data_IF_695507045715
#
_entry.id   IF_695507045715
#
_cell.length_a   1.000
_cell.length_b   1.000
_cell.length_c   1.000
_cell.angle_alpha   90.00
_cell.angle_beta   90.00
_cell.angle_gamma   90.00
#
_symmetry.space_group_name_H-M   'P 1'
#
loop_
_entity.id
_entity.type
_entity.pdbx_description
1 polymer ?
#
# COMPACT_ATOMS: atom_id res chain seq x y z
N UNK A 1 10.25 -2.51 -19.33
CA UNK A 1 10.93 -1.25 -18.53
C UNK A 1 11.60 -1.16 -17.77
N UNK A 2 11.67 -2.39 -16.34
CA UNK A 2 12.30 -2.36 -15.33
C UNK A 2 13.50 -2.94 -15.88
N UNK A 3 13.97 -3.90 -16.94
CA UNK A 3 14.75 -4.64 -16.93
C UNK A 3 15.88 -3.60 -18.05
N UNK A 4 14.86 -2.51 -18.24
CA UNK A 4 16.04 -1.64 -19.06
C UNK A 4 16.61 -0.58 -18.32
N UNK A 5 16.19 -0.07 -16.79
CA UNK A 5 16.61 0.23 -15.80
C UNK A 5 18.09 -0.62 -15.20
N UNK A 6 17.84 -1.83 -15.10
CA UNK A 6 18.33 -2.36 -14.28
C UNK A 6 19.88 -2.88 -14.93
N UNK A 7 20.68 -2.17 -14.11
CA UNK A 7 22.39 -2.61 -14.60
C UNK A 7 23.47 -3.17 -13.48
N UNK A 8 24.45 -3.67 -14.12
CA UNK A 8 25.13 -4.50 -13.17
C UNK A 8 25.82 -3.72 -11.49
N UNK A 9 25.58 -2.15 -11.71
CA UNK A 9 25.71 -1.00 -10.63
C UNK A 9 24.52 -1.27 -10.02
N UNK A 10 23.21 -1.81 -10.16
CA UNK A 10 22.11 -1.94 -9.77
C UNK A 10 22.62 -2.46 -7.98
N UNK A 11 22.08 -2.40 -7.14
CA UNK A 11 22.33 -2.64 -5.87
C UNK A 11 21.13 -3.40 -4.93
N UNK A 12 20.01 -2.99 -5.23
CA UNK A 12 18.61 -3.06 -4.82
C UNK A 12 17.52 -2.49 -5.69
N UNK A 13 16.48 -3.17 -5.75
CA UNK A 13 15.50 -3.33 -6.48
C UNK A 13 14.69 -3.06 -4.84
N UNK A 14 13.87 -1.73 -5.17
CA UNK A 14 12.55 -1.51 -4.04
C UNK A 14 11.62 -1.68 -4.84
N UNK A 15 10.47 -2.34 -3.86
CA UNK A 15 8.81 -2.86 -4.42
C UNK A 15 8.00 -2.36 -3.30
N UNK A 16 6.75 -2.23 -3.45
CA UNK A 16 5.83 -2.17 -2.79
C UNK A 16 4.54 -3.10 -3.21
N UNK A 17 4.51 -3.94 -2.60
CA UNK A 17 3.39 -4.91 -3.38
C UNK A 17 2.65 -5.90 -2.14
N UNK A 18 1.23 -5.66 -2.19
CA UNK A 18 0.41 -4.43 -3.10
C UNK A 18 1.05 -3.28 -2.90
N UNK A 19 0.46 -2.48 -3.71
CA UNK A 19 1.08 -0.90 -4.02
C UNK A 19 0.16 0.36 -3.37
N UNK A 20 0.98 1.38 -2.81
CA UNK A 20 0.57 2.33 -2.38
C UNK A 20 1.08 3.28 -3.32
N UNK A 21 0.52 3.92 -4.09
CA UNK A 21 -1.03 4.33 -3.83
C UNK A 21 -1.98 3.85 -4.82
N UNK A 22 -1.73 3.01 -5.71
CA UNK A 22 -2.48 2.31 -7.24
C UNK A 22 -3.43 0.96 -6.73
N UNK A 23 -3.19 0.45 -5.38
CA UNK A 23 -3.90 -0.92 -5.26
C UNK A 23 -3.56 -2.23 -5.95
N UNK A 24 -2.32 -1.85 -6.81
CA UNK A 24 -2.08 -2.59 -7.79
C UNK A 24 -1.76 -3.87 -7.08
N UNK A 25 -1.15 -4.93 -7.58
CA UNK A 25 -1.06 -6.07 -7.33
C UNK A 25 -0.21 -7.20 -8.30
N UNK A 26 1.05 -7.34 -7.82
CA UNK A 26 2.31 -7.89 -8.65
C UNK A 26 1.72 -9.67 -8.50
N UNK A 27 1.48 -10.47 -8.97
CA UNK A 27 1.11 -11.72 -9.15
C UNK A 27 2.65 -12.38 -9.64
N UNK A 28 2.49 -13.61 -9.03
CA UNK A 28 3.34 -14.73 -8.93
C UNK A 28 4.45 -14.63 -10.39
N UNK A 29 3.65 -14.65 -11.49
CA UNK A 29 4.67 -14.45 -12.71
C UNK A 29 5.45 -13.23 -12.74
N UNK A 30 4.65 -12.33 -12.00
CA UNK A 30 5.54 -11.08 -12.55
C UNK A 30 6.52 -10.75 -11.33
N UNK A 31 6.60 -11.08 -10.39
CA UNK A 31 7.24 -11.08 -9.55
C UNK A 31 8.87 -12.49 -9.91
N UNK A 32 8.37 -13.24 -10.09
CA UNK A 32 9.38 -14.21 -10.80
C UNK A 32 10.23 -13.82 -11.88
N UNK A 33 9.45 -13.21 -12.79
CA UNK A 33 10.28 -12.48 -13.65
C UNK A 33 11.13 -11.01 -13.45
N UNK A 34 11.00 -10.05 -12.12
CA UNK A 34 11.44 -9.69 -11.57
C UNK A 34 12.88 -10.09 -10.58
N UNK A 35 12.50 -10.96 -10.12
CA UNK A 35 13.52 -11.92 -9.62
C UNK A 35 14.71 -12.49 -10.66
N UNK A 36 14.17 -12.76 -11.83
CA UNK A 36 15.42 -12.98 -13.11
C UNK A 36 15.71 -11.84 -13.31
N UNK A 37 15.38 -11.16 -13.40
CA UNK A 37 16.21 -9.22 -13.64
C UNK A 37 17.16 -9.44 -12.67
N UNK A 38 17.03 -9.15 -11.49
CA UNK A 38 17.37 -9.25 -10.24
C UNK A 38 18.74 -9.96 -9.91
N UNK A 39 18.39 -11.16 -10.20
CA UNK A 39 19.21 -12.62 -10.52
C UNK A 39 20.54 -12.15 -11.43
N UNK A 40 19.92 -12.23 -13.03
CA UNK A 40 20.99 -11.77 -13.63
C UNK A 40 21.47 -10.42 -13.26
N UNK A 41 21.91 -9.53 -12.81
CA UNK A 41 22.16 -8.29 -12.46
C UNK A 41 22.59 -8.60 -10.86
N UNK A 42 22.98 -9.36 -10.12
CA UNK A 42 22.94 -9.50 -8.86
C UNK A 42 22.56 -8.87 -7.83
N UNK A 43 21.31 -8.29 -8.10
CA UNK A 43 20.50 -7.36 -7.35
C UNK A 43 20.07 -7.70 -6.21
N UNK A 44 19.85 -7.14 -5.02
CA UNK A 44 18.88 -7.23 -3.99
C UNK A 44 17.58 -7.06 -4.33
N UNK A 45 16.09 -7.57 -3.73
CA UNK A 45 15.07 -6.83 -4.03
C UNK A 45 14.75 -6.68 -2.45
N UNK A 46 14.26 -5.70 -2.21
CA UNK A 46 13.31 -5.17 -0.87
C UNK A 46 11.89 -5.15 -1.50
N UNK A 47 11.28 -5.94 -0.79
CA UNK A 47 9.62 -6.06 -1.25
C UNK A 47 8.62 -5.03 0.04
N UNK A 48 8.45 -3.60 -0.18
CA UNK A 48 7.42 -3.80 1.23
C UNK A 48 6.03 -4.46 1.39
N UNK A 49 5.77 -5.34 1.83
CA UNK A 49 4.39 -6.17 2.03
C UNK A 49 3.73 -5.72 3.29
N UNK A 50 3.43 -4.88 3.58
CA UNK A 50 2.62 -4.36 5.02
C UNK A 50 0.89 -4.28 4.11
N UNK A 51 0.97 -4.69 2.63
CA UNK A 51 -0.97 -4.65 2.43
C UNK A 51 -1.06 -6.12 1.90
N UNK A 52 -0.05 -7.27 2.27
CA UNK A 52 0.38 -8.60 1.83
C UNK A 52 -1.53 -9.27 1.67
N UNK A 53 -1.69 -8.81 3.13
CA UNK A 53 -2.75 -9.95 3.36
C UNK A 53 -4.02 -9.16 3.16
N UNK A 54 -4.57 -7.88 2.19
CA UNK A 54 -5.55 -6.99 1.86
C UNK A 54 -5.88 -7.11 0.66
N UNK A 55 -5.70 -8.15 0.11
CA UNK A 55 -6.23 -8.27 -1.42
C UNK A 55 -7.43 -8.93 -1.66
N UNK A 56 -8.01 -8.45 -2.84
CA UNK A 56 -9.68 -7.91 -2.57
C UNK A 56 -10.44 -9.97 -2.76
N UNK A 57 -9.68 -10.22 -4.05
CA UNK A 57 -10.02 -11.64 -4.43
C UNK A 57 -9.58 -13.07 -3.44
N UNK A 58 -10.38 -13.53 -3.03
CA UNK A 58 -9.72 -14.40 -1.66
C UNK A 58 -9.08 -15.78 -2.50
N UNK A 59 -9.35 -15.93 -3.61
CA UNK A 59 -8.45 -16.65 -4.51
C UNK A 59 -6.95 -16.19 -4.76
N UNK A 60 -6.46 -15.18 -4.85
CA UNK A 60 -5.42 -14.75 -4.97
C UNK A 60 -4.63 -14.34 -3.63
N UNK A 61 -3.01 -15.44 -4.03
CA UNK A 61 -2.56 -15.21 -2.97
C UNK A 61 -0.61 -14.79 -3.67
N UNK A 62 -0.45 -13.64 -2.99
CA UNK A 62 0.72 -13.05 -2.95
C UNK A 62 1.94 -13.90 -2.36
N UNK A 63 2.81 -14.57 -3.16
CA UNK A 63 4.12 -15.10 -2.50
C UNK A 63 5.06 -13.72 -2.15
N UNK A 64 5.70 -14.32 -1.23
CA UNK A 64 6.89 -13.43 -0.64
C UNK A 64 7.97 -13.17 -1.67
N UNK A 65 8.37 -12.41 -2.10
CA UNK A 65 10.05 -12.40 -2.46
C UNK A 65 11.16 -13.15 -1.79
N UNK A 66 10.93 -13.35 -0.45
CA UNK A 66 11.90 -14.25 0.28
C UNK A 66 11.96 -15.46 0.05
N UNK A 67 10.95 -15.92 -0.25
CA UNK A 67 10.17 -17.14 -0.64
C UNK A 67 10.91 -17.81 -2.44
N UNK A 68 10.91 -16.40 -2.81
CA UNK A 68 11.31 -16.78 -4.61
C UNK A 68 12.62 -16.34 -4.81
N UNK A 69 13.85 -15.65 -4.01
CA UNK A 69 15.06 -15.17 -4.41
C UNK A 69 15.75 -15.47 -2.99
N UNK A 70 16.87 -16.01 -3.29
CA UNK A 70 17.85 -15.98 -2.33
C UNK A 70 18.85 -14.82 -2.05
N UNK A 71 18.37 -13.44 -2.24
CA UNK A 71 18.48 -11.68 -2.11
C UNK A 71 17.61 -11.28 -2.09
N UNK A 72 16.15 -11.91 -1.56
CA UNK A 72 14.80 -11.56 -1.20
C UNK A 72 14.66 -11.04 -0.02
N UNK A 73 14.15 -9.91 0.29
CA UNK A 73 13.87 -9.08 1.89
C UNK A 73 12.39 -9.15 1.72
N UNK A 74 11.69 -9.11 2.66
CA UNK A 74 10.06 -8.24 1.99
C UNK A 74 9.95 -8.05 4.01
N UNK A 75 9.31 -6.68 4.17
CA UNK A 75 9.08 -6.23 5.02
C UNK A 75 7.14 -5.96 5.46
N UNK A 76 6.52 -6.60 6.64
CA UNK A 76 5.84 -6.75 6.94
C UNK A 76 5.30 -5.52 8.29
N UNK A 77 3.82 -5.35 8.80
CA UNK A 77 3.47 -4.74 10.01
C UNK A 77 2.21 -5.22 10.19
N UNK A 78 1.77 -4.70 11.69
CA UNK A 78 0.26 -4.90 12.21
C UNK A 78 -0.17 -3.73 11.72
N UNK A 79 0.51 -2.49 11.74
CA UNK A 79 0.12 -1.36 10.76
C UNK A 79 -1.10 -1.20 10.02
N UNK A 80 -0.77 -1.85 9.01
CA UNK A 80 -1.97 -2.10 7.95
C UNK A 80 -2.78 -3.51 7.68
N UNK A 81 -2.82 -4.09 8.12
CA UNK A 81 -3.42 -5.37 7.42
C UNK A 81 -3.95 -5.70 8.91
N UNK A 82 -3.60 -5.81 10.27
CA UNK A 82 -4.44 -5.66 11.34
C UNK A 82 -4.73 -4.55 11.83
N UNK A 83 -4.62 -3.57 11.17
CA UNK A 83 -5.41 -2.23 11.74
C UNK A 83 -5.20 -1.58 13.06
N UNK A 84 -3.35 -2.51 13.42
CA UNK A 84 -3.13 -1.69 14.74
C UNK A 84 -1.96 -1.01 14.77
N UNK A 85 -1.73 -0.08 14.30
CA UNK A 85 -0.77 0.98 13.73
C UNK A 85 -0.01 1.58 14.91
N UNK A 86 -0.98 1.54 16.01
CA UNK A 86 -0.81 1.97 17.44
C UNK A 86 0.70 1.23 18.18
N UNK A 87 0.74 -0.13 18.14
CA UNK A 87 1.54 -0.83 18.90
C UNK A 87 2.81 -0.61 17.49
N UNK A 88 3.10 -0.14 16.87
CA UNK A 88 4.57 0.26 16.16
C UNK A 88 5.41 -1.47 16.32
N UNK A 89 4.62 -2.38 15.70
CA UNK A 89 5.24 -3.46 15.01
C UNK A 89 5.66 -4.04 13.99
N UNK A 90 6.31 -4.38 13.74
CA UNK A 90 6.78 -4.45 12.43
C UNK A 90 8.07 -5.63 11.93
N UNK A 91 8.30 -6.78 11.75
CA UNK A 91 9.21 -7.51 10.91
C UNK A 91 9.57 -7.34 9.31
N UNK A 92 10.97 -7.86 9.45
CA UNK A 92 11.74 -8.28 8.34
C UNK A 92 11.99 -9.46 7.76
N UNK A 93 11.68 -10.06 6.85
CA UNK A 93 11.80 -11.39 6.52
C UNK A 93 12.94 -12.26 5.52
N UNK A 94 13.81 -12.54 5.79
CA UNK A 94 15.09 -12.66 4.20
C UNK A 94 16.20 -13.71 4.77
N UNK A 95 17.29 -13.76 4.26
CA UNK A 95 18.38 -14.90 4.33
C UNK A 95 19.08 -14.41 5.86
N UNK A 96 19.51 -15.38 6.53
CA UNK A 96 19.86 -15.01 7.69
C UNK A 96 20.87 -13.88 8.09
N UNK A 97 21.92 -14.20 6.99
CA UNK A 97 22.91 -13.47 7.05
C UNK A 97 22.58 -11.76 6.97
N UNK A 98 21.63 -11.62 6.00
CA UNK A 98 21.41 -10.11 6.12
C UNK A 98 20.25 -10.02 7.38
N UNK A 99 20.11 -10.75 7.87
CA UNK A 99 19.11 -10.30 9.24
C UNK A 99 20.03 -10.14 10.13
N UNK A 100 21.06 -10.64 10.45
CA UNK A 100 21.81 -10.60 11.38
C UNK A 100 22.99 -9.24 11.34
N UNK A 101 23.09 -8.93 10.16
CA UNK A 101 23.35 -7.54 9.95
C UNK A 101 22.39 -6.49 10.18
N UNK A 102 21.24 -6.69 9.62
CA UNK A 102 20.01 -5.73 9.67
C UNK A 102 19.94 -6.02 11.62
N UNK A 103 20.11 -6.57 12.21
CA UNK A 103 20.22 -6.59 13.27
C UNK A 103 20.73 -6.14 14.42
N UNK A 104 22.00 -6.22 13.91
CA UNK A 104 23.34 -5.16 14.15
C UNK A 104 22.69 -4.00 14.30
N UNK A 105 22.36 -3.43 13.09
CA UNK A 105 22.18 -2.08 12.90
C UNK A 105 21.21 -1.67 13.19
N UNK A 106 20.29 -2.24 14.15
CA UNK A 106 18.97 -2.50 15.13
C UNK A 106 19.04 -1.28 16.28
N UNK A 107 20.48 -1.35 17.16
CA UNK A 107 20.50 -0.49 18.23
C UNK A 107 20.85 1.14 18.04
N UNK A 108 21.50 1.41 16.81
CA UNK A 108 21.20 2.17 16.31
C UNK A 108 19.88 3.96 15.89
N UNK A 109 18.92 2.23 15.84
CA UNK A 109 17.54 3.01 15.55
C UNK A 109 16.49 3.06 16.80
N UNK A 110 16.41 1.84 16.89
CA UNK A 110 15.12 1.41 17.92
C UNK A 110 15.14 0.98 18.91
N UNK A 111 16.56 0.08 19.10
CA UNK A 111 17.00 -0.94 20.22
C UNK A 111 16.11 -2.00 20.37
N UNK A 112 14.68 -1.91 20.61
CA UNK A 112 13.93 -2.44 20.83
C UNK A 112 12.20 -2.46 20.46
N UNK A 113 11.19 -3.27 20.57
CA UNK A 113 9.99 -3.01 20.48
C UNK A 113 9.88 -2.86 21.98
N UNK A 114 8.60 -2.12 22.37
CA UNK A 114 8.26 -2.32 23.84
C UNK A 114 7.39 -3.44 23.57
N UNK A 115 7.92 -4.00 25.25
CA UNK A 115 7.14 -5.32 25.67
C UNK A 115 5.71 -5.35 25.56
N UNK A 116 5.01 -4.51 25.88
CA UNK A 116 3.72 -4.48 26.08
C UNK A 116 3.44 -4.58 24.09
N UNK A 117 3.62 -3.75 23.11
CA UNK A 117 3.33 -3.67 21.98
C UNK A 117 3.97 -5.12 21.55
N UNK A 118 4.61 -5.58 21.81
CA UNK A 118 5.21 -7.25 21.41
C UNK A 118 4.39 -7.98 21.93
N UNK A 119 3.50 -8.23 22.85
CA UNK A 119 2.78 -9.31 23.22
C UNK A 119 1.71 -8.92 22.95
N UNK A 120 0.70 -7.15 22.62
CA UNK A 120 -0.13 -7.49 21.97
C UNK A 120 -0.04 -7.72 20.29
N UNK A 121 1.08 -7.62 19.46
CA UNK A 121 1.08 -7.96 18.62
C UNK A 121 1.09 -9.79 18.57
N UNK A 122 2.04 -10.60 19.74
CA UNK A 122 1.42 -12.11 19.46
C UNK A 122 0.45 -12.28 19.50
N UNK A 123 -0.50 -11.85 20.41
CA UNK A 123 -1.68 -12.42 20.40
C UNK A 123 -2.64 -11.57 19.58
N UNK A 124 -2.22 -10.94 18.63
CA UNK A 124 -2.77 -10.18 17.24
C UNK A 124 -2.79 -11.04 16.09
N UNK A 125 -1.52 -11.69 16.26
CA UNK A 125 -0.88 -12.71 15.64
C UNK A 125 -1.59 -13.89 15.38
N UNK A 126 -1.73 -14.86 16.50
CA UNK A 126 -2.90 -16.12 17.26
C UNK A 126 -4.02 -16.08 16.84
N UNK A 127 -4.59 -14.30 16.78
CA UNK A 127 -5.91 -14.63 16.59
C UNK A 127 -6.29 -13.77 14.64
N UNK A 128 -4.80 -13.88 13.97
CA UNK A 128 -4.82 -13.68 12.64
C UNK A 128 -6.21 -13.53 11.86
N UNK A 129 -6.58 -14.52 11.66
CA UNK A 129 -8.02 -15.24 10.81
C UNK A 129 -9.30 -14.15 11.05
N UNK A 130 -9.49 -14.15 12.04
CA UNK A 130 -10.60 -13.06 13.06
C UNK A 130 -10.22 -11.59 12.63
N UNK A 131 -9.18 -11.26 12.55
CA UNK A 131 -8.67 -10.03 12.61
C UNK A 131 -8.90 -9.47 10.91
N UNK A 132 -7.99 -10.18 10.20
CA UNK A 132 -8.04 -10.15 8.85
C UNK A 132 -9.34 -10.39 8.18
N UNK A 133 -9.79 -11.40 8.69
CA UNK A 133 -11.51 -11.49 8.17
C UNK A 133 -13.04 -10.31 8.28
N UNK A 134 -12.26 -9.83 9.21
CA UNK A 134 -12.92 -8.17 9.83
C UNK A 134 -12.71 -7.25 8.33
N UNK A 135 -11.37 -7.19 8.95
CA UNK A 135 -10.64 -5.81 8.22
C UNK A 135 -10.87 -6.22 6.73
N UNK A 136 -10.74 -7.88 6.12
CA UNK A 136 -11.19 -7.12 4.53
C UNK A 136 -12.10 -7.33 4.21
N UNK A 137 -13.65 -7.68 5.24
CA UNK A 137 -15.17 -7.42 4.96
C UNK A 137 -14.91 -5.76 4.72
N UNK A 138 -14.81 -5.46 5.56
CA UNK A 138 -14.73 -3.66 5.78
C UNK A 138 -14.08 -3.06 4.49
N UNK A 139 -12.95 -3.58 4.13
CA UNK A 139 -12.00 -2.98 2.77
C UNK A 139 -13.18 -3.23 1.80
N UNK A 140 -13.79 -4.78 1.39
CA UNK A 140 -14.50 -4.96 0.48
C UNK A 140 -15.60 -3.57 0.26
N UNK A 141 -16.00 -4.09 1.31
CA UNK A 141 -17.43 -2.89 1.41
C UNK A 141 -16.74 -1.51 0.42
N UNK A 142 -16.01 -1.06 1.79
CA UNK A 142 -15.44 0.12 1.12
C UNK A 142 -14.78 0.45 -0.59
N UNK A 143 -14.35 -0.72 -1.04
CA UNK A 143 -13.90 -0.44 -2.29
C UNK A 143 -14.94 -0.70 -3.42
N UNK A 144 -16.02 -1.18 -3.29
CA UNK A 144 -17.87 -1.03 -3.69
C UNK A 144 -18.51 0.06 -3.57
N UNK A 145 -17.92 0.89 -2.33
CA UNK A 145 -18.47 2.31 -2.29
C UNK A 145 -17.68 3.23 -2.78
N UNK A 146 -16.51 3.46 -3.36
CA UNK A 146 -15.49 3.99 -3.84
C UNK A 146 -15.72 3.66 -5.51
N UNK A 147 -16.02 2.60 -6.07
CA UNK A 147 -16.37 2.03 -7.38
C UNK A 147 -17.40 2.89 -7.56
N UNK A 148 -18.39 3.16 -6.99
CA UNK A 148 -20.02 3.02 -7.51
C UNK A 148 -19.75 4.56 -7.50
N UNK A 149 -19.32 4.67 -6.61
CA UNK A 149 -19.00 6.69 -6.84
C UNK A 149 -18.15 7.01 -7.91
N UNK A 150 -16.82 6.44 -8.31
CA UNK A 150 -16.19 6.40 -9.58
C UNK A 150 -16.99 6.58 -11.08
N UNK A 151 -17.68 4.79 -10.94
CA UNK A 151 -18.67 4.89 -11.85
C UNK A 151 -20.01 6.36 -11.84
N UNK A 152 -20.44 6.91 -10.79
CA UNK A 152 -21.08 7.90 -10.87
C UNK A 152 -21.04 9.64 -11.06
N UNK A 153 -19.10 9.29 -11.39
CA UNK A 153 -18.73 10.76 -11.38
C UNK A 153 -17.57 10.88 -12.84
N UNK A 154 -18.31 11.52 -13.56
CA UNK A 154 -17.87 11.79 -15.26
C UNK A 154 -16.71 12.78 -15.06
N UNK A 155 -16.01 13.08 -14.54
CA UNK A 155 -14.78 13.95 -14.12
C UNK A 155 -14.01 13.19 -13.45
N UNK A 156 -14.24 11.47 -12.90
CA UNK A 156 -13.16 11.08 -12.19
C UNK A 156 -13.23 9.19 -13.12
N UNK A 157 -11.70 9.13 -13.22
CA UNK A 157 -11.47 7.97 -13.30
C UNK A 157 -10.40 6.95 -12.78
N UNK A 158 -10.31 6.06 -12.70
CA UNK A 158 -9.07 5.09 -11.87
C UNK A 158 -9.33 3.29 -12.20
N UNK A 159 -7.96 3.22 -12.41
CA UNK A 159 -7.85 1.64 -12.05
C UNK A 159 -8.02 1.14 -11.10
N UNK A 160 -9.24 0.42 -11.12
CA UNK A 160 -9.69 -0.62 -9.95
C UNK A 160 -8.68 -1.10 -9.11
N UNK A 161 -8.21 -0.78 -7.84
CA UNK A 161 -7.42 -1.20 -7.04
C UNK A 161 -7.76 -2.89 -6.76
N UNK A 162 -6.97 -3.71 -6.34
CA UNK A 162 -7.27 -4.99 -6.31
C UNK A 162 -6.64 -5.64 -4.96
N UNK A 163 -6.21 -4.70 -4.11
CA UNK A 163 -5.91 -4.72 -2.75
C UNK A 163 -5.11 -3.63 -2.01
N UNK A 164 -4.99 -3.12 -0.96
CA UNK A 164 -4.57 -2.40 -0.04
C UNK A 164 -5.76 -1.60 0.38
N UNK A 165 -5.13 -0.49 0.79
CA UNK A 165 -6.72 0.48 1.48
C UNK A 165 -6.09 2.21 0.53
N UNK A 166 -5.79 2.40 -0.19
CA UNK A 166 -5.75 3.01 -1.05
C UNK A 166 -6.15 3.00 -2.88
N UNK A 167 -6.93 3.70 -3.18
CA UNK A 167 -6.94 4.54 -4.97
C UNK A 167 -6.06 5.39 -5.82
N UNK A 168 -5.98 5.10 -6.37
CA UNK A 168 -5.26 6.28 -7.11
C UNK A 168 -6.17 6.96 -8.09
N UNK A 169 -7.10 7.91 -8.40
CA UNK A 169 -7.86 8.58 -9.43
C UNK A 169 -7.42 9.76 -10.19
N UNK A 170 -7.51 9.23 -11.13
CA UNK A 170 -7.56 10.72 -11.82
C UNK A 170 -8.44 11.74 -12.22
N UNK A 171 -8.17 12.97 -11.87
CA UNK A 171 -9.48 13.71 -12.21
C UNK A 171 -9.62 14.53 -13.58
N UNK A 172 -10.61 15.06 -14.19
CA UNK A 172 -10.61 15.75 -15.47
C UNK A 172 -11.01 17.24 -15.36
N UNK A 173 -9.74 17.99 -15.00
CA UNK A 173 -9.64 19.37 -14.83
C UNK A 173 -8.13 19.95 -14.63
N UNK A 174 -8.29 21.23 -15.51
CA UNK A 174 -6.65 22.08 -15.38
C UNK A 174 -6.05 22.30 -13.98
N UNK A 175 -6.70 22.38 -13.12
CA UNK A 175 -6.31 23.14 -11.85
C UNK A 175 -5.27 21.80 -11.43
N UNK A 176 -4.14 22.03 -10.54
CA UNK A 176 -3.03 21.08 -10.19
C UNK A 176 -3.47 20.64 -9.13
N UNK A 177 -3.01 19.04 -8.60
CA UNK A 177 -3.68 18.53 -7.84
C UNK A 177 -3.79 18.96 -6.59
N UNK A 178 -2.01 19.83 -5.73
CA UNK A 178 -1.78 20.65 -4.72
C UNK A 178 -2.84 21.08 -4.50
N UNK A 179 -3.20 22.43 -5.34
CA UNK A 179 -4.28 23.30 -5.30
C UNK A 179 -5.50 22.48 -5.12
N UNK A 180 -6.12 21.07 -5.80
CA UNK A 180 -7.21 20.80 -5.95
C UNK A 180 -7.79 20.22 -4.30
N UNK A 181 -6.56 19.67 -4.03
CA UNK A 181 -6.77 19.53 -2.14
C UNK A 181 -6.38 20.15 -0.94
N UNK A 182 -5.73 21.16 -1.48
CA UNK A 182 -5.67 22.58 -0.40
C UNK A 182 -7.12 23.37 -0.42
N UNK A 183 -7.80 23.39 -1.87
CA UNK A 183 -9.16 24.36 -2.12
C UNK A 183 -10.07 23.20 -1.20
N UNK A 184 -10.24 21.86 -1.87
CA UNK A 184 -11.13 20.89 -1.05
C UNK A 184 -11.28 21.00 0.66
N UNK A 185 -9.38 21.09 0.76
CA UNK A 185 -9.71 21.24 2.59
C UNK A 185 -10.23 22.06 3.13
N UNK A 186 -9.99 23.56 2.50
CA UNK A 186 -10.20 24.36 3.31
C UNK A 186 -11.96 24.96 3.03
N UNK A 187 -12.02 24.25 1.94
CA UNK A 187 -14.07 24.16 1.80
C UNK A 187 -14.91 22.84 2.76
N UNK A 188 -14.40 22.05 2.52
CA UNK A 188 -15.45 20.78 3.18
C UNK A 188 -14.44 19.89 4.11
N UNK A 189 -13.26 20.82 4.41
CA UNK A 189 -12.42 19.56 5.51
C UNK A 189 -12.09 18.08 5.19
N UNK A 190 -11.63 18.32 3.38
CA UNK A 190 -11.79 16.84 3.14
C UNK A 190 -10.35 16.42 2.61
N UNK A 191 -9.89 15.62 3.49
CA UNK A 191 -8.47 15.27 2.99
C UNK A 191 -8.22 14.60 1.78
N UNK A 192 -7.19 14.92 1.26
CA UNK A 192 -6.49 13.36 -0.22
C UNK A 192 -5.27 14.41 -0.09
N UNK A 193 -4.49 13.05 -0.92
CA UNK A 193 -3.04 13.30 -1.00
C UNK A 193 -3.07 13.50 -2.58
N UNK A 194 -2.03 14.80 -2.86
CA UNK A 194 -2.33 15.15 -4.34
C UNK A 194 -1.35 14.21 -4.89
N UNK A 195 -1.46 14.19 -6.16
CA UNK A 195 -0.68 13.53 -6.87
C UNK A 195 0.74 13.04 -7.17
N UNK A 196 1.01 14.41 -7.01
CA UNK A 196 2.19 15.38 -7.45
C UNK A 196 2.99 14.65 -6.30
N UNK A 197 2.85 14.48 -4.68
CA UNK A 197 3.36 13.37 -4.01
C UNK A 197 4.17 12.37 -4.45
N UNK A 198 3.77 11.80 -6.04
CA UNK A 198 4.18 10.60 -6.65
C UNK A 198 4.10 10.83 -8.06
N UNK A 199 4.59 11.96 -8.36
CA UNK A 199 5.02 12.43 -9.77
C UNK A 199 4.32 12.61 -10.99
N UNK A 200 2.74 12.49 -10.14
CA UNK A 200 1.45 12.49 -11.22
C UNK A 200 0.52 13.63 -11.15
N UNK A 201 0.84 14.69 -11.91
CA UNK A 201 -0.08 15.71 -11.35
C UNK A 201 -1.65 15.41 -11.94
N UNK A 202 -2.88 15.98 -11.50
CA UNK A 202 -4.13 15.49 -12.14
C UNK A 202 -4.21 14.62 -11.60
N UNK A 203 -3.81 13.75 -10.17
CA UNK A 203 -4.09 12.67 -9.43
C UNK A 203 -4.34 12.73 -8.17
N UNK A 204 -5.33 11.69 -7.74
CA UNK A 204 -5.62 12.13 -6.06
C UNK A 204 -5.31 10.41 -5.30
N UNK A 205 -4.50 10.17 -4.27
CA UNK A 205 -4.45 9.12 -3.37
C UNK A 205 -5.58 9.29 -2.69
N UNK A 206 -6.61 8.73 -2.78
CA UNK A 206 -7.67 8.21 -1.60
C UNK A 206 -7.58 7.28 -0.42
N UNK A 207 -7.32 7.76 0.45
CA UNK A 207 -7.54 6.11 1.80
C UNK A 207 -9.21 5.92 1.86
N UNK A 208 -9.55 4.46 1.38
CA UNK A 208 -10.56 4.18 1.60
C UNK A 208 -11.23 3.12 2.33
N UNK A 209 -10.14 2.41 3.35
CA UNK A 209 -10.07 1.59 4.51
C UNK A 209 -10.59 2.33 5.63
N UNK A 210 -12.03 2.90 6.44
CA UNK A 210 -12.59 3.36 7.25
C UNK A 210 -13.89 3.25 7.39
N UNK A 211 -14.81 3.62 8.17
CA UNK A 211 -16.37 3.90 7.75
C UNK A 211 -16.86 4.11 6.78
N UNK A 212 -17.61 3.07 6.07
CA UNK A 212 -18.48 3.57 5.14
C UNK A 212 -18.78 4.69 4.40
N UNK A 213 -19.67 5.31 5.70
CA UNK A 213 -20.68 6.12 5.58
C UNK A 213 -19.81 7.59 5.54
N UNK A 214 -18.58 7.69 6.21
CA UNK A 214 -17.81 8.63 6.67
C UNK A 214 -17.15 9.03 4.98
N UNK A 215 -16.69 7.88 4.21
CA UNK A 215 -16.11 7.52 2.95
C UNK A 215 -17.30 7.84 2.35
N UNK A 216 -18.53 8.20 1.97
CA UNK A 216 -19.72 8.00 1.28
C UNK A 216 -19.72 9.63 1.29
N UNK A 217 -19.65 10.72 2.70
CA UNK A 217 -19.95 11.58 3.05
C UNK A 217 -18.80 12.50 2.27
N UNK A 218 -17.74 11.77 2.62
CA UNK A 218 -16.01 12.67 1.74
C UNK A 218 -16.06 12.52 0.32
N UNK A 219 -16.61 11.23 -0.51
CA UNK A 219 -16.70 11.11 -1.50
C UNK A 219 -17.99 12.51 -2.00
N UNK A 220 -18.73 12.10 -1.83
CA UNK A 220 -19.90 13.28 -1.85
C UNK A 220 -19.41 14.77 -1.59
N UNK A 221 -18.63 15.50 -0.90
CA UNK A 221 -18.17 16.34 -1.02
C UNK A 221 -16.57 16.63 -2.08
N UNK A 222 -16.15 15.93 -2.47
CA UNK A 222 -15.49 15.75 -3.68
C UNK A 222 -16.27 16.11 -5.02
N UNK A 223 -17.23 15.03 -5.28
CA UNK A 223 -18.39 15.57 -6.51
C UNK A 223 -18.76 16.90 -6.48
N UNK A 224 -19.06 17.49 -5.15
CA UNK A 224 -19.75 18.94 -4.65
C UNK A 224 -18.62 19.93 -4.91
N UNK A 225 -17.11 19.56 -4.91
CA UNK A 225 -16.51 20.51 -5.29
C UNK A 225 -15.98 20.53 -6.91
N UNK A 226 -16.07 19.10 -7.41
CA UNK A 226 -16.02 19.23 -8.81
C UNK A 226 -16.44 19.95 -9.95
N UNK A 227 -18.34 19.75 -8.97
CA UNK A 227 -19.30 20.85 -10.10
C UNK A 227 -18.95 21.81 -9.91
N UNK A 228 -18.34 22.66 -8.50
CA UNK A 228 -17.82 24.58 -8.46
C UNK A 228 -16.47 24.58 -9.20
N UNK A 229 -15.67 23.77 -10.12
CA UNK A 229 -14.83 24.05 -10.72
C UNK A 229 -15.17 23.97 -12.58
#
# INVERSE_FOLDING_TARGET
ELAALVTPRTKLICLNNPNNPTGALMERPLLERIVRIARDAGSWILCDGVYRFLVHDPKVRVPSVADLYERGVVTGSLSKCFSLAGLRIGWAVGPEAFIGDLFSHRDYTTISCGRLDDRLGCLALEHRETILGRNLALLRRCASVLERWVDSEPRVSMVKPRAGTTAFLHYDHHLDSQTFCRRLYDRDRTLLVPGTCFDRDRWLRVGYAFAPDDLETGLGRVSGFLRQL
#
